data_IF_274095010665
#
_entry.id   IF_274095010665
#
_cell.length_a   1.000
_cell.length_b   1.000
_cell.length_c   1.000
_cell.angle_alpha   90.00
_cell.angle_beta   90.00
_cell.angle_gamma   90.00
#
_symmetry.space_group_name_H-M   'P 1'
#
loop_
_entity.id
_entity.type
_entity.pdbx_description
1 polymer ?
#
# COMPACT_ATOMS: atom_id res chain seq x y z
N UNK A 1 44.93 5.13 -6.38
CA UNK A 1 43.40 4.74 -7.08
C UNK A 1 43.11 4.93 -8.14
N UNK A 2 43.09 3.79 -9.02
CA UNK A 2 42.90 3.73 -10.49
C UNK A 2 41.07 4.45 -10.45
N UNK A 3 40.90 4.99 -11.79
CA UNK A 3 39.51 5.39 -12.35
C UNK A 3 38.61 4.52 -11.87
N UNK A 4 39.44 2.95 -12.23
CA UNK A 4 37.85 2.00 -11.84
C UNK A 4 37.85 1.83 -10.50
N UNK A 5 38.48 1.78 -9.42
CA UNK A 5 38.82 2.06 -7.66
C UNK A 5 37.54 3.06 -7.75
N UNK A 6 37.53 4.12 -8.09
CA UNK A 6 36.87 5.47 -7.78
C UNK A 6 35.27 5.21 -8.26
N UNK A 7 35.12 4.05 -9.51
CA UNK A 7 33.74 3.89 -10.02
C UNK A 7 33.21 3.11 -9.13
N UNK A 8 33.99 1.75 -8.89
CA UNK A 8 33.46 0.79 -8.10
C UNK A 8 33.31 1.55 -6.76
N UNK A 9 33.90 2.17 -5.86
CA UNK A 9 33.67 2.56 -4.75
C UNK A 9 32.65 3.62 -4.91
N UNK A 10 31.88 4.73 -6.14
CA UNK A 10 30.93 5.22 -6.44
C UNK A 10 29.83 4.63 -6.12
N UNK A 11 29.96 3.60 -6.87
CA UNK A 11 28.53 2.73 -7.70
C UNK A 11 28.10 1.68 -5.93
N UNK A 12 29.40 1.06 -5.44
CA UNK A 12 28.61 0.51 -3.99
C UNK A 12 28.03 1.78 -3.06
N UNK A 13 28.71 3.04 -2.68
CA UNK A 13 28.22 3.89 -2.38
C UNK A 13 26.71 4.38 -2.45
N UNK A 14 25.74 4.44 -3.61
CA UNK A 14 25.21 4.37 -3.98
C UNK A 14 23.98 3.57 -3.94
N UNK A 15 24.92 2.02 -3.90
CA UNK A 15 24.16 1.10 -4.07
C UNK A 15 23.57 0.91 -2.42
N UNK A 16 24.51 1.15 -1.35
CA UNK A 16 24.71 1.31 0.16
C UNK A 16 23.17 1.76 0.63
N UNK A 17 23.47 3.08 -0.45
CA UNK A 17 22.25 4.55 -0.04
C UNK A 17 20.87 3.94 -0.47
N UNK A 18 20.94 3.80 -1.34
CA UNK A 18 19.43 3.01 -2.29
C UNK A 18 19.31 1.46 -1.26
N UNK A 19 19.78 0.96 -0.79
CA UNK A 19 19.42 -0.08 0.22
C UNK A 19 18.92 0.04 1.42
N UNK A 20 19.83 1.32 1.85
CA UNK A 20 19.01 2.05 3.18
C UNK A 20 18.22 2.39 3.39
N UNK A 21 17.73 3.55 2.25
CA UNK A 21 16.47 4.16 2.45
C UNK A 21 15.37 3.27 1.61
N UNK A 22 15.64 2.13 1.25
CA UNK A 22 14.46 0.98 1.05
C UNK A 22 14.29 0.42 1.95
N UNK A 23 15.03 0.24 2.93
CA UNK A 23 14.98 -0.22 4.65
C UNK A 23 13.80 0.58 5.07
N UNK A 24 14.73 1.60 5.47
CA UNK A 24 14.19 2.91 6.41
C UNK A 24 12.31 3.30 5.74
N UNK A 25 11.92 3.02 4.50
CA UNK A 25 10.95 2.85 4.06
C UNK A 25 10.34 2.13 4.42
N UNK A 26 10.67 0.59 4.05
CA UNK A 26 9.82 -0.38 4.47
C UNK A 26 9.90 -1.16 5.97
N UNK A 27 10.39 -0.59 6.72
CA UNK A 27 10.59 -0.64 7.95
C UNK A 27 9.49 0.58 9.15
N UNK A 28 8.43 0.30 8.40
CA UNK A 28 6.93 1.54 9.02
C UNK A 28 6.85 0.59 10.55
N UNK A 29 6.55 1.60 11.74
CA UNK A 29 6.09 1.32 12.91
C UNK A 29 5.35 0.02 13.35
N UNK A 30 5.14 -0.95 12.59
CA UNK A 30 3.91 -1.88 12.86
C UNK A 30 4.01 -2.84 13.90
N UNK A 31 5.28 -2.93 14.25
CA UNK A 31 5.86 -3.73 15.51
C UNK A 31 5.51 -3.19 16.55
N UNK A 32 5.25 -2.14 17.01
CA UNK A 32 4.86 -1.52 18.41
C UNK A 32 3.57 -1.22 18.62
N UNK A 33 2.78 -1.15 17.71
CA UNK A 33 1.04 -0.96 17.35
C UNK A 33 0.22 -2.22 17.72
N UNK A 34 -0.74 -1.68 18.35
CA UNK A 34 -2.04 -2.78 18.60
C UNK A 34 -2.37 -3.43 17.06
N UNK A 35 -2.76 -4.62 17.74
CA UNK A 35 -3.21 -5.66 16.43
C UNK A 35 -4.11 -4.68 15.17
N UNK A 36 -5.02 -3.99 15.86
CA UNK A 36 -6.07 -2.91 15.07
C UNK A 36 -4.91 -2.20 14.41
N UNK A 37 -3.76 -1.61 15.45
CA UNK A 37 -2.85 -0.14 14.76
C UNK A 37 -2.48 -0.89 13.36
N UNK A 38 -2.01 -1.98 13.49
CA UNK A 38 -1.35 -2.47 12.39
C UNK A 38 -2.01 -2.94 11.05
N UNK A 39 -3.49 -3.21 11.12
CA UNK A 39 -4.67 -3.16 10.19
C UNK A 39 -4.91 -2.12 9.55
N UNK A 40 -4.71 -0.70 10.25
CA UNK A 40 -4.88 0.65 10.60
C UNK A 40 -3.57 1.18 9.94
N UNK A 41 -2.79 0.64 10.12
CA UNK A 41 -1.34 1.49 9.55
C UNK A 41 -1.14 0.60 8.11
N UNK A 42 -1.34 -0.76 7.97
CA UNK A 42 -1.27 -1.01 6.57
C UNK A 42 -1.95 -0.92 5.52
N UNK A 43 -3.28 -0.63 5.71
CA UNK A 43 -4.26 0.09 4.93
C UNK A 43 -4.15 1.51 4.79
N UNK A 44 -3.55 2.34 5.69
CA UNK A 44 -2.82 3.54 5.50
C UNK A 44 -1.77 3.67 4.31
N UNK A 45 -0.69 2.85 4.91
CA UNK A 45 -0.03 3.11 3.78
C UNK A 45 0.49 1.74 2.65
N UNK A 46 -0.63 1.41 2.41
CA UNK A 46 -0.87 0.71 1.26
C UNK A 46 -1.97 1.90 0.27
N UNK A 47 -2.28 2.58 0.44
CA UNK A 47 -3.18 3.59 0.39
C UNK A 47 -4.32 3.08 -0.45
N UNK A 48 -5.04 1.74 0.12
CA UNK A 48 -6.03 1.43 0.06
C UNK A 48 -7.43 2.59 -0.74
N UNK A 49 -7.75 3.75 0.23
CA UNK A 49 -8.50 4.95 0.16
C UNK A 49 -7.87 5.87 -0.32
N UNK A 50 -6.81 5.97 -1.32
CA UNK A 50 -6.56 6.99 -2.33
C UNK A 50 -7.73 6.43 -3.45
N UNK A 51 -8.40 5.65 -4.00
CA UNK A 51 -8.73 4.58 -4.66
C UNK A 51 -10.16 3.80 -4.27
N UNK A 52 -10.43 3.84 -3.13
CA UNK A 52 -11.37 2.72 -2.86
C UNK A 52 -12.39 3.56 -1.98
N UNK A 53 -12.40 5.02 -2.27
CA UNK A 53 -13.55 5.74 -1.69
C UNK A 53 -14.54 6.88 -2.68
N UNK A 54 -15.37 7.57 -2.28
CA UNK A 54 -16.46 8.26 -2.89
C UNK A 54 -15.73 9.33 -3.21
N UNK A 55 -14.95 9.91 -2.83
CA UNK A 55 -14.25 11.13 -2.64
C UNK A 55 -12.86 11.06 -2.60
N UNK A 56 -12.04 10.50 -4.00
CA UNK A 56 -10.44 9.98 -3.59
C UNK A 56 -9.87 11.50 -3.31
N UNK A 57 -8.86 11.38 -2.41
CA UNK A 57 -7.87 12.64 -2.61
C UNK A 57 -6.92 11.98 -3.09
N UNK A 58 -7.13 12.24 -4.46
CA UNK A 58 -6.12 12.32 -5.80
C UNK A 58 -5.19 13.07 -5.27
N UNK A 59 -3.79 12.17 -5.48
CA UNK A 59 -2.12 12.58 -5.45
C UNK A 59 -2.43 13.55 -6.40
N UNK A 60 -1.31 14.68 -6.46
CA UNK A 60 -0.83 16.30 -7.24
C UNK A 60 -0.50 15.90 -8.84
N UNK A 61 -0.27 14.47 -8.91
CA UNK A 61 -0.15 14.10 -10.47
C UNK A 61 -1.29 13.61 -11.39
N UNK A 62 -2.45 13.24 -10.37
CA UNK A 62 -3.57 12.81 -11.39
C UNK A 62 -3.97 14.18 -11.68
N UNK A 63 -3.20 15.46 -11.82
CA UNK A 63 -3.52 17.02 -13.01
C UNK A 63 -2.81 16.58 -13.81
N UNK A 64 -1.83 15.83 -14.21
CA UNK A 64 -1.20 15.78 -15.11
C UNK A 64 -1.19 15.51 -16.34
N UNK A 65 -1.29 16.38 -17.56
CA UNK A 65 -1.85 16.58 -18.96
C UNK A 65 -2.00 14.90 -19.74
N UNK A 66 -1.01 13.87 -19.07
CA UNK A 66 -0.88 12.66 -19.61
C UNK A 66 -1.35 11.88 -19.34
N UNK A 67 -0.96 11.78 -17.92
CA UNK A 67 -1.43 10.38 -16.85
C UNK A 67 -2.50 10.83 -15.91
N UNK A 68 -3.21 11.74 -15.98
CA UNK A 68 -4.14 12.65 -14.50
C UNK A 68 -5.19 11.88 -15.01
N UNK A 69 -6.03 11.84 -16.10
CA UNK A 69 -7.14 11.03 -16.94
C UNK A 69 -7.39 9.67 -16.41
N UNK A 70 -5.95 8.95 -16.74
CA UNK A 70 -5.82 7.45 -16.54
C UNK A 70 -6.10 7.20 -14.64
N UNK A 71 -5.31 7.85 -14.38
CA UNK A 71 -5.27 8.35 -12.55
C UNK A 71 -6.46 8.17 -11.75
N UNK A 72 -7.49 9.57 -12.22
CA UNK A 72 -8.75 9.74 -12.06
C UNK A 72 -9.60 8.28 -12.49
N UNK A 73 -9.43 7.43 -13.83
CA UNK A 73 -10.50 6.84 -14.34
C UNK A 73 -10.24 5.49 -13.42
N UNK A 74 -8.62 5.21 -13.06
CA UNK A 74 -8.83 4.20 -12.54
C UNK A 74 -9.14 4.21 -10.73
N UNK A 75 -9.03 5.10 -10.40
CA UNK A 75 -9.64 5.53 -9.08
C UNK A 75 -11.31 5.16 -9.18
N UNK A 76 -11.50 5.89 -10.19
CA UNK A 76 -13.15 5.84 -10.27
C UNK A 76 -13.51 4.75 -10.22
N UNK A 77 -12.80 3.40 -11.00
CA UNK A 77 -13.00 1.74 -11.16
C UNK A 77 -12.56 1.08 -10.24
N UNK A 78 -11.58 1.53 -9.13
CA UNK A 78 -11.37 1.07 -7.99
C UNK A 78 -12.33 0.99 -6.94
N UNK A 79 -13.12 2.13 -6.92
CA UNK A 79 -14.51 2.41 -6.07
C UNK A 79 -15.58 1.53 -6.81
N UNK A 80 -15.83 1.88 -7.84
CA UNK A 80 -16.92 0.85 -8.67
C UNK A 80 -16.59 -0.18 -8.17
N UNK A 81 -15.48 -1.09 -8.20
CA UNK A 81 -15.42 -2.62 -8.07
C UNK A 81 -15.64 -2.86 -6.60
N UNK A 82 -15.29 -2.07 -5.26
CA UNK A 82 -15.11 -1.95 -4.08
C UNK A 82 -15.37 -0.75 -3.32
N UNK A 83 -16.28 -0.62 -2.70
CA UNK A 83 -16.04 0.76 -1.45
C UNK A 83 -15.42 0.54 -0.14
N UNK A 84 -14.01 0.91 -0.30
CA UNK A 84 -13.54 0.29 1.16
C UNK A 84 -13.86 1.05 2.28
N UNK A 85 -15.14 2.06 2.13
CA UNK A 85 -14.76 3.04 3.11
C UNK A 85 -15.63 2.54 4.54
N UNK A 86 -16.62 1.64 4.29
CA UNK A 86 -17.39 0.24 5.75
C UNK A 86 -16.31 -0.21 6.14
N UNK A 87 -15.40 -1.14 5.27
CA UNK A 87 -14.62 -1.99 5.86
C UNK A 87 -13.22 -1.15 6.90
N UNK A 88 -13.05 0.31 6.33
CA UNK A 88 -12.16 0.67 6.85
C UNK A 88 -12.65 0.98 8.25
N UNK A 89 -13.83 1.64 8.03
CA UNK A 89 -15.07 1.90 9.46
C UNK A 89 -14.94 1.10 10.52
N UNK A 90 -14.99 -0.17 10.12
CA UNK A 90 -14.98 -1.49 10.79
C UNK A 90 -13.69 -1.41 11.41
N UNK A 91 -12.93 -0.98 10.77
CA UNK A 91 -11.45 -1.62 11.61
C UNK A 91 -10.93 -0.44 12.44
N UNK A 92 -11.62 0.45 12.01
CA UNK A 92 -11.01 1.94 13.60
C UNK A 92 -12.27 1.77 14.68
N UNK A 93 -13.23 0.88 14.29
CA UNK A 93 -14.15 0.63 15.13
C UNK A 93 -14.01 -0.99 16.31
N UNK A 94 -13.38 -1.44 15.31
CA UNK A 94 -13.03 -2.99 15.84
C UNK A 94 -14.30 -3.56 15.35
N UNK A 95 -14.99 -3.33 15.00
CA UNK A 95 -16.05 -3.93 14.45
C UNK A 95 -16.15 -5.21 13.52
N UNK A 96 -17.29 -6.18 13.12
CA UNK A 96 -17.87 -6.37 12.05
C UNK A 96 -17.41 -6.11 10.68
N UNK A 97 -16.35 -6.98 9.98
CA UNK A 97 -16.53 -6.73 8.30
C UNK A 97 -17.47 -8.16 7.64
N UNK A 98 -18.28 -7.83 6.65
CA UNK A 98 -18.68 -8.77 5.93
C UNK A 98 -17.72 -9.53 5.32
N UNK A 99 -18.31 -11.24 5.67
CA UNK A 99 -17.37 -12.18 4.71
C UNK A 99 -16.73 -12.46 3.13
N UNK A 100 -18.22 -11.27 1.98
CA UNK A 100 -17.72 -11.16 1.01
C UNK A 100 -16.98 -9.88 0.75
N UNK A 101 -17.25 -8.81 1.68
CA UNK A 101 -16.00 -7.70 1.62
C UNK A 101 -14.21 -8.18 2.33
N UNK A 102 -14.35 -9.02 3.42
CA UNK A 102 -13.19 -9.37 3.73
C UNK A 102 -12.46 -10.35 2.46
N UNK A 103 -13.04 -11.40 1.98
CA UNK A 103 -12.65 -12.70 1.21
C UNK A 103 -12.49 -11.54 -0.59
N UNK A 104 -12.83 -10.55 -0.99
CA UNK A 104 -12.20 -9.98 -1.74
C UNK A 104 -11.10 -8.84 -1.34
N UNK A 105 -11.27 -8.25 -0.18
CA UNK A 105 -9.47 -7.68 0.07
C UNK A 105 -8.73 -8.79 0.07
N UNK A 106 -9.01 -10.23 1.06
CA UNK A 106 -8.41 -11.60 0.84
C UNK A 106 -7.78 -11.65 -0.43
N UNK A 107 -8.41 -11.61 -1.79
CA UNK A 107 -8.08 -12.07 -2.97
C UNK A 107 -6.69 -11.25 -3.41
N UNK A 108 -7.26 -10.22 -3.51
CA UNK A 108 -6.37 -9.49 -3.80
C UNK A 108 -5.13 -8.65 -3.46
N UNK A 109 -5.21 -9.41 -2.07
CA UNK A 109 -3.50 -9.42 -1.41
C UNK A 109 -2.75 -10.35 -1.32
N UNK A 110 -3.55 -11.59 -1.31
CA UNK A 110 -3.30 -12.86 -1.82
C UNK A 110 -2.24 -12.78 -3.29
N UNK A 111 -2.96 -12.61 -4.13
CA UNK A 111 -2.66 -12.37 -5.44
C UNK A 111 -1.67 -11.28 -5.96
N UNK A 112 -1.34 -10.51 -5.17
CA UNK A 112 -0.26 -9.36 -5.07
C UNK A 112 -0.70 -8.30 -6.38
N UNK A 113 -2.12 -8.23 -6.27
CA UNK A 113 -2.54 -7.57 -7.73
C UNK A 113 -3.13 -6.16 -7.12
N UNK A 114 -3.38 -5.66 -5.74
CA UNK A 114 -3.47 -4.55 -5.46
C UNK A 114 -2.11 -4.16 -4.16
N UNK A 115 -1.78 -2.90 -4.40
CA UNK A 115 -2.45 -1.76 -5.26
C UNK A 115 -1.48 -2.21 -6.52
N UNK A 116 -1.99 -1.50 -7.62
CA UNK A 116 -1.69 -1.49 -9.03
C UNK A 116 -0.03 -1.17 -9.06
N UNK A 117 0.78 -1.80 -9.95
CA UNK A 117 2.42 -1.87 -10.27
C UNK A 117 2.57 -0.05 -10.52
N UNK A 118 1.82 0.60 -11.39
CA UNK A 118 1.52 1.81 -11.43
C UNK A 118 1.93 2.89 -10.49
N UNK A 119 0.42 2.59 -9.54
CA UNK A 119 0.86 2.85 -8.37
C UNK A 119 1.92 2.83 -7.16
N UNK A 120 2.56 1.63 -7.29
CA UNK A 120 3.81 1.03 -6.39
C UNK A 120 4.94 1.75 -6.90
N UNK A 121 5.42 1.97 -8.40
CA UNK A 121 6.18 3.17 -8.74
C UNK A 121 6.24 4.35 -8.67
N UNK A 122 5.18 5.02 -8.06
CA UNK A 122 5.34 6.54 -7.61
C UNK A 122 5.14 6.58 -6.04
N UNK A 123 4.77 5.70 -5.74
CA UNK A 123 4.54 5.14 -4.09
C UNK A 123 5.22 3.96 -3.46
N UNK A 124 7.02 4.24 -3.52
CA UNK A 124 7.42 3.07 -3.09
C UNK A 124 6.88 2.52 -1.76
N UNK A 125 6.96 1.20 -1.31
CA UNK A 125 6.06 0.54 0.05
C UNK A 125 5.28 0.32 0.18
N UNK A 126 4.05 0.87 -0.93
CA UNK A 126 2.47 1.10 -0.99
C UNK A 126 2.02 -0.47 -1.41
N UNK A 127 2.96 -1.40 -1.61
CA UNK A 127 2.45 -2.70 -1.49
C UNK A 127 2.53 -3.84 -0.13
N UNK A 128 1.68 -4.27 0.25
CA UNK A 128 1.41 -5.43 1.20
C UNK A 128 2.56 -5.97 0.76
N UNK A 129 3.73 -6.35 1.92
CA UNK A 129 4.41 -7.18 1.82
C UNK A 129 3.78 -8.50 2.97
N UNK A 130 4.66 -9.33 2.85
CA UNK A 130 4.32 -10.85 3.27
C UNK A 130 4.06 -10.95 4.64
N UNK A 131 4.22 -10.05 5.63
CA UNK A 131 4.00 -9.75 7.09
C UNK A 131 3.01 -8.92 7.18
N UNK A 132 2.76 -8.23 6.54
CA UNK A 132 1.13 -7.43 6.87
C UNK A 132 0.02 -7.74 5.98
N UNK A 133 0.72 -8.67 4.82
CA UNK A 133 -0.75 -9.48 4.53
C UNK A 133 -0.99 -10.56 5.94
N UNK A 134 -0.14 -11.29 6.19
CA UNK A 134 -0.60 -12.11 7.28
C UNK A 134 -1.73 -11.65 8.16
N UNK A 135 -0.99 -10.31 8.70
CA UNK A 135 -1.50 -9.31 9.85
C UNK A 135 -3.40 -9.38 9.10
N UNK A 136 -3.33 -9.03 7.87
CA UNK A 136 -5.00 -8.55 7.18
C UNK A 136 -5.27 -9.70 6.97
N UNK A 137 -5.08 -10.92 6.96
CA UNK A 137 -6.14 -12.46 6.56
C UNK A 137 -6.01 -12.34 7.69
N UNK A 138 -5.23 -12.39 8.77
CA UNK A 138 -5.88 -12.74 9.86
C UNK A 138 -6.98 -11.95 11.09
N UNK A 139 -6.98 -10.51 10.46
CA UNK A 139 -7.52 -9.28 11.00
C UNK A 139 -8.88 -9.99 10.33
N UNK A 140 -8.93 -10.01 9.09
CA UNK A 140 -10.37 -10.33 8.46
C UNK A 140 -10.83 -11.94 8.76
N UNK A 141 -10.10 -12.67 9.34
CA UNK A 141 -10.65 -14.05 9.78
C UNK A 141 -11.27 -13.60 11.26
N UNK A 142 -10.69 -13.07 12.30
CA UNK A 142 -11.35 -12.64 13.10
C UNK A 142 -12.13 -11.87 13.53
N UNK A 143 -12.29 -11.13 12.37
CA UNK A 143 -13.67 -9.94 12.40
C UNK A 143 -14.53 -10.18 11.27
N UNK A 144 -14.71 -11.33 10.65
CA UNK A 144 -15.31 -11.59 9.63
C UNK A 144 -17.23 -12.71 9.93
#
# INVERSE_FOLDING_TARGET
>A
MSILSKTIIGVLILAATLIITFRAIDHEPVNDLSFQGKAIAIIGNSGCMVCHVSNPKLPWYSKLPLIGNKIKRGSKEGFSSINLQPYYESILSAGIITKETASRVDSVIVAHDMPPISYSIVRPGSRVNGKEREILLEWNKLHQ
#
